data_IF_932457781263
#
_entry.id   IF_932457781263
#
_cell.length_a   1.000
_cell.length_b   1.000
_cell.length_c   1.000
_cell.angle_alpha   90.00
_cell.angle_beta   90.00
_cell.angle_gamma   90.00
#
_symmetry.space_group_name_H-M   'P 1'
#
loop_
_entity.id
_entity.type
_entity.pdbx_description
1 polymer ?
#
# COMPACT_ATOMS: atom_id res chain seq x y z
N UNK A 1 6.09 -3.96 -17.26
CA UNK A 1 4.91 -4.70 -16.46
C UNK A 1 4.36 -4.39 -14.87
N UNK A 2 3.76 -4.12 -14.37
CA UNK A 2 3.27 -3.33 -12.98
C UNK A 2 3.53 -4.28 -11.87
N UNK A 3 4.43 -4.51 -10.66
CA UNK A 3 4.33 -5.20 -9.94
C UNK A 3 3.86 -4.90 -8.55
N UNK A 4 2.64 -5.20 -8.34
CA UNK A 4 1.92 -5.00 -6.85
C UNK A 4 2.58 -5.06 -6.05
N UNK A 5 3.62 -5.97 -5.42
CA UNK A 5 4.52 -6.65 -4.53
C UNK A 5 5.00 -5.42 -4.38
N UNK A 6 5.79 -4.64 -5.60
CA UNK A 6 6.60 -3.59 -5.61
C UNK A 6 5.74 -2.12 -4.61
N UNK A 7 4.77 -1.89 -5.67
CA UNK A 7 3.78 -0.66 -5.20
C UNK A 7 3.20 -0.96 -3.53
N UNK A 8 3.04 -2.38 -2.93
CA UNK A 8 2.51 -2.22 -1.97
C UNK A 8 3.64 -2.07 -1.06
N UNK A 9 4.77 -2.13 -1.53
CA UNK A 9 5.74 -2.10 -0.21
C UNK A 9 6.25 -0.75 -0.11
N UNK A 10 6.46 0.02 -1.03
CA UNK A 10 6.21 1.75 -1.51
C UNK A 10 5.12 2.48 -0.50
N UNK A 11 4.56 1.69 -0.57
CA UNK A 11 3.00 1.99 0.10
C UNK A 11 3.25 2.53 1.66
N UNK A 12 3.71 0.74 1.70
CA UNK A 12 3.94 0.33 3.71
C UNK A 12 5.44 1.48 4.03
N UNK A 13 6.20 1.20 3.31
CA UNK A 13 7.11 1.98 3.70
C UNK A 13 7.07 3.37 3.78
N UNK A 14 6.15 4.42 2.94
CA UNK A 14 5.73 5.85 2.87
C UNK A 14 5.16 5.91 4.52
N UNK A 15 4.15 5.42 4.43
CA UNK A 15 2.84 5.22 5.65
C UNK A 15 4.03 5.27 7.44
N UNK A 16 4.89 4.01 7.13
CA UNK A 16 5.77 3.64 8.31
C UNK A 16 6.85 5.20 8.49
N UNK A 17 7.67 5.62 7.28
CA UNK A 17 8.68 6.78 7.57
C UNK A 17 7.33 7.95 7.75
N UNK A 18 6.16 8.50 7.39
CA UNK A 18 5.37 9.24 7.69
C UNK A 18 5.29 9.01 9.11
N UNK A 19 5.38 7.80 9.68
CA UNK A 19 4.67 8.07 11.35
C UNK A 19 6.15 8.09 12.39
N UNK A 20 7.36 8.60 11.64
CA UNK A 20 8.83 8.12 12.08
C UNK A 20 8.86 6.85 12.61
N UNK A 21 9.00 5.99 12.28
CA UNK A 21 8.88 4.34 12.60
C UNK A 21 10.09 3.64 12.07
N UNK A 22 10.72 3.19 12.73
CA UNK A 22 11.78 2.38 12.41
C UNK A 22 11.35 1.03 11.87
N UNK A 23 12.06 0.36 11.01
CA UNK A 23 11.61 -1.52 10.48
C UNK A 23 11.50 -2.25 12.12
N UNK A 24 12.44 -2.11 12.87
CA UNK A 24 12.44 -2.55 14.21
C UNK A 24 11.50 -2.47 14.97
N UNK A 25 10.73 -1.15 15.23
CA UNK A 25 9.74 -0.63 15.85
C UNK A 25 8.67 -1.85 14.87
N UNK A 26 8.16 -1.87 13.40
CA UNK A 26 7.00 -1.74 12.62
C UNK A 26 7.30 -3.89 13.10
N UNK A 27 8.42 -4.47 13.06
CA UNK A 27 8.66 -5.46 13.18
C UNK A 27 8.47 -5.72 14.40
N UNK A 28 8.67 -5.14 15.54
CA UNK A 28 8.03 -5.90 17.03
C UNK A 28 6.52 -5.78 17.02
N UNK A 29 5.95 -4.89 16.63
CA UNK A 29 4.69 -4.60 16.78
C UNK A 29 3.70 -5.36 15.84
N UNK A 30 4.39 -5.77 14.75
CA UNK A 30 3.51 -6.94 14.28
C UNK A 30 3.81 -8.02 13.94
N UNK A 31 4.97 -8.91 14.94
CA UNK A 31 5.92 -10.11 14.88
C UNK A 31 6.40 -10.60 14.32
N UNK A 32 6.35 -9.99 13.07
CA UNK A 32 7.34 -10.29 12.06
C UNK A 32 8.35 -10.56 11.63
N UNK A 33 9.40 -11.10 11.29
CA UNK A 33 10.99 -10.74 11.20
C UNK A 33 11.38 -9.46 10.39
N UNK A 34 12.57 -9.24 10.88
CA UNK A 34 12.82 -7.60 10.63
C UNK A 34 13.42 -8.07 8.77
N UNK A 35 14.14 -9.07 8.60
CA UNK A 35 14.47 -8.78 7.11
C UNK A 35 13.40 -9.39 6.82
N UNK A 36 12.07 -9.87 6.87
CA UNK A 36 10.73 -10.02 5.85
C UNK A 36 10.40 -9.17 5.45
N UNK A 37 9.75 -8.15 6.76
CA UNK A 37 9.65 -6.64 6.17
C UNK A 37 10.36 -6.06 5.19
N UNK A 38 11.39 -5.73 5.58
CA UNK A 38 12.81 -5.11 4.85
C UNK A 38 12.55 -5.60 3.15
N UNK A 39 12.22 -7.03 3.27
CA UNK A 39 12.26 -7.04 1.75
C UNK A 39 10.78 -6.65 1.09
N UNK A 40 9.53 -6.73 2.03
CA UNK A 40 8.74 -6.91 1.61
C UNK A 40 8.34 -5.24 1.36
N UNK A 41 8.96 -4.38 2.13
CA UNK A 41 9.03 -2.89 1.49
C UNK A 41 9.74 -2.43 0.36
N UNK A 42 10.66 -3.51 0.11
CA UNK A 42 11.49 -3.37 -1.54
C UNK A 42 11.00 -4.34 -2.59
N UNK A 43 10.05 -4.72 -2.28
CA UNK A 43 9.14 -5.23 -3.16
C UNK A 43 9.73 -6.64 -4.21
N UNK A 44 10.52 -7.26 -2.62
CA UNK A 44 11.41 -8.55 -3.15
C UNK A 44 10.63 -9.77 -2.34
N UNK A 45 10.05 -9.59 -1.97
CA UNK A 45 8.69 -10.50 -1.42
C UNK A 45 7.68 -9.95 -1.16
N UNK A 46 6.66 -11.63 -1.48
CA UNK A 46 5.31 -11.01 -1.38
C UNK A 46 4.58 -11.22 0.05
N UNK A 47 3.73 -10.04 1.01
CA UNK A 47 3.26 -10.45 2.16
C UNK A 47 2.08 -11.17 2.11
N UNK A 48 2.21 -12.11 2.76
CA UNK A 48 1.10 -13.50 2.75
C UNK A 48 -0.36 -12.07 3.55
N UNK A 49 -1.53 -13.08 3.95
CA UNK A 49 -2.68 -12.22 4.30
C UNK A 49 -2.60 -11.87 5.58
N UNK A 50 -2.48 -12.75 5.79
CA UNK A 50 -1.50 -12.48 7.69
C UNK A 50 -0.60 -11.81 7.74
N UNK A 51 0.61 -11.84 7.64
CA UNK A 51 1.47 -10.65 7.60
C UNK A 51 1.20 -9.42 6.95
N UNK A 52 0.55 -9.21 6.00
CA UNK A 52 0.16 -7.73 5.75
C UNK A 52 -1.01 -7.08 6.59
N UNK A 53 -2.02 -8.05 7.00
CA UNK A 53 -2.82 -7.50 8.07
C UNK A 53 -2.15 -7.21 9.76
N UNK A 54 -0.76 -8.01 10.15
CA UNK A 54 -0.15 -7.74 11.14
C UNK A 54 0.44 -6.47 10.62
N UNK A 55 0.83 -6.27 9.87
CA UNK A 55 2.04 -5.08 9.28
C UNK A 55 0.72 -3.86 9.10
N UNK A 56 -0.20 -3.71 8.79
CA UNK A 56 -1.13 -2.72 8.73
C UNK A 56 -1.73 -2.20 10.04
N UNK A 57 -2.06 -3.56 10.55
CA UNK A 57 -2.10 -3.15 12.36
C UNK A 57 -1.19 -2.54 13.11
N UNK A 58 0.05 -3.29 13.03
CA UNK A 58 1.25 -2.47 13.86
C UNK A 58 1.32 -0.77 13.34
N UNK A 59 0.87 -0.51 12.21
CA UNK A 59 0.84 0.66 11.43
C UNK A 59 -0.60 1.55 11.86
N UNK A 60 -1.42 1.09 12.57
CA UNK A 60 -2.65 1.67 12.80
C UNK A 60 -3.80 2.61 11.50
N UNK A 61 -3.74 1.23 10.38
CA UNK A 61 -4.16 1.77 9.42
C UNK A 61 -4.79 0.29 8.76
N UNK A 62 -6.25 0.34 8.62
CA UNK A 62 -7.07 -0.33 7.77
C UNK A 62 -6.56 -0.79 6.42
N UNK A 63 -6.77 -2.29 6.26
CA UNK A 63 -6.09 -2.84 5.08
C UNK A 63 -6.80 -2.32 3.82
N UNK A 64 -8.07 -1.81 3.74
CA UNK A 64 -8.39 -0.82 2.52
C UNK A 64 -7.58 0.25 2.42
N UNK A 65 -7.36 0.98 3.34
CA UNK A 65 -6.91 2.15 2.66
C UNK A 65 -5.42 2.11 2.69
N UNK A 66 -4.83 1.08 2.49
CA UNK A 66 -3.34 1.13 2.09
C UNK A 66 -3.45 0.06 0.64
N UNK A 67 -5.12 -0.70 0.33
CA UNK A 67 -5.03 -1.21 -0.55
C UNK A 67 -5.17 0.12 -1.43
N UNK A 68 -6.36 1.30 -1.05
CA UNK A 68 -6.87 2.41 -1.88
C UNK A 68 -5.41 3.09 -2.34
N UNK A 69 -4.49 3.26 -1.67
CA UNK A 69 -3.09 3.90 -1.76
C UNK A 69 -2.53 3.40 -3.01
N UNK A 70 -2.28 1.70 -2.68
CA UNK A 70 -1.94 1.07 -3.71
C UNK A 70 -2.53 0.77 -5.30
N UNK A 71 -4.10 0.71 -5.51
CA UNK A 71 -4.46 1.16 -6.05
C UNK A 71 -4.63 2.49 -7.07
N UNK A 72 -3.69 3.47 -6.36
CA UNK A 72 -4.28 4.87 -6.85
C UNK A 72 -2.79 4.49 -7.67
N UNK A 73 -1.42 4.21 -7.21
CA UNK A 73 -0.64 4.05 -7.60
C UNK A 73 -0.18 3.61 -8.89
N UNK A 74 -1.43 1.97 -8.97
CA UNK A 74 -1.87 1.44 -10.55
C UNK A 74 -2.28 2.54 -11.14
N UNK A 75 -3.50 3.02 -10.74
CA UNK A 75 -3.85 3.83 -11.84
C UNK A 75 -3.19 4.64 -12.50
N UNK A 76 -2.46 5.16 -11.58
CA UNK A 76 -1.21 6.21 -12.48
C UNK A 76 -0.08 5.91 -13.13
N UNK A 77 0.51 4.38 -13.08
CA UNK A 77 1.14 3.66 -13.43
C UNK A 77 0.51 3.33 -14.93
N UNK A 78 -0.31 2.87 -14.99
CA UNK A 78 -1.51 2.48 -15.97
C UNK A 78 -1.77 3.67 -17.20
N UNK A 79 -2.11 5.03 -16.61
CA UNK A 79 -2.51 5.39 -17.53
C UNK A 79 -0.93 6.18 -18.00
N UNK A 80 0.11 6.15 -17.78
CA UNK A 80 1.37 6.56 -17.86
C UNK A 80 1.66 5.59 -19.20
N UNK A 81 1.84 3.94 -18.64
CA UNK A 81 1.67 3.06 -19.79
C UNK A 81 1.35 3.43 -21.48
N UNK A 82 -0.35 3.80 -21.14
CA UNK A 82 -1.17 4.11 -22.46
C UNK A 82 -1.23 5.51 -22.85
N UNK A 83 0.08 6.65 -21.85
CA UNK A 83 0.07 7.88 -22.31
C UNK A 83 -1.37 8.71 -22.27
N UNK A 84 -2.03 8.60 -21.15
CA UNK A 84 -3.17 9.26 -20.67
C UNK A 84 -2.86 9.92 -19.09
N UNK A 85 -3.40 10.84 -19.33
CA UNK A 85 -3.43 11.59 -18.03
C UNK A 85 -4.43 11.06 -17.10
N UNK A 86 -4.34 10.82 -15.61
CA UNK A 86 -5.11 9.95 -14.55
C UNK A 86 -6.17 10.77 -14.49
N UNK A 87 -7.25 10.22 -14.49
CA UNK A 87 -8.69 11.04 -13.71
C UNK A 87 -8.86 11.42 -12.40
N UNK A 88 -9.09 12.23 -12.16
CA UNK A 88 -9.08 12.22 -10.51
C UNK A 88 -10.19 11.27 -9.81
N UNK A 89 -9.65 11.02 -9.21
CA UNK A 89 -9.99 9.46 -8.58
C UNK A 89 -11.19 9.96 -7.55
N UNK A 90 -11.00 11.00 -6.82
CA UNK A 90 -11.81 11.68 -5.95
C UNK A 90 -13.37 11.75 -6.34
N UNK A 91 -13.23 12.14 -7.73
CA UNK A 91 -14.26 12.72 -8.50
C UNK A 91 -15.21 11.03 -8.85
N UNK A 92 -14.25 10.15 -9.29
CA UNK A 92 -14.87 8.41 -9.66
C UNK A 92 -15.37 7.88 -8.13
N UNK A 93 -14.67 8.24 -7.38
CA UNK A 93 -15.63 7.76 -6.32
C UNK A 93 -16.17 8.26 -5.39
N UNK A 94 -16.60 9.90 -5.88
CA UNK A 94 -17.64 10.57 -5.12
C UNK A 94 -19.17 9.99 -6.32
N UNK A 95 -18.71 9.72 -7.73
CA UNK A 95 -19.80 9.06 -8.36
C UNK A 95 -20.51 7.82 -7.96
N UNK A 96 -19.46 6.80 -7.39
CA UNK A 96 -19.65 5.74 -7.21
C UNK A 96 -20.43 5.60 -5.69
N UNK A 97 -20.13 6.52 -4.95
CA UNK A 97 -20.87 6.83 -3.44
C UNK A 97 -22.36 7.17 -3.79
N UNK A 98 -22.36 8.16 -4.61
CA UNK A 98 -23.53 8.87 -4.95
C UNK A 98 -24.41 7.80 -5.48
N UNK A 99 -24.19 6.74 -6.32
CA UNK A 99 -24.96 5.69 -6.96
C UNK A 99 -25.36 4.70 -6.34
N UNK A 100 -24.12 4.37 -5.01
CA UNK A 100 -24.59 3.62 -4.09
C UNK A 100 -25.89 3.96 -3.01
N UNK A 101 -25.91 4.90 -2.83
CA UNK A 101 -27.14 5.56 -2.11
C UNK A 101 -28.13 5.85 -2.46
#
# INVERSE_FOLDING_TARGET
MILVRRLLGDVLRQQRLLQGRTLRDVSAAAQVSLGYISEIERGQKEASSECLAAICSALHLPLSTVLAEVSSEIALEEAMLVGLTPLPRKSAATANVSVAA
#
